data_IF_864802332578
#
_entry.id   IF_864802332578
#
_cell.length_a   1.000
_cell.length_b   1.000
_cell.length_c   1.000
_cell.angle_alpha   90.00
_cell.angle_beta   90.00
_cell.angle_gamma   90.00
#
_symmetry.space_group_name_H-M   'P 1'
#
loop_
_entity.id
_entity.type
_entity.pdbx_description
1 polymer ?
#
# COMPACT_ATOMS: atom_id res chain seq x y z
N UNK A 1 -22.45 19.82 -5.54
CA UNK A 1 -21.03 19.13 -5.04
C UNK A 1 -22.38 17.76 -4.22
N UNK A 2 -22.38 16.59 -4.52
CA UNK A 2 -23.08 15.57 -4.19
C UNK A 2 -22.31 15.03 -2.68
N UNK A 3 -23.40 14.16 -1.90
CA UNK A 3 -23.09 13.68 -0.92
C UNK A 3 -21.66 12.83 -1.16
N UNK A 4 -21.74 12.47 -2.20
CA UNK A 4 -20.30 11.48 -2.86
C UNK A 4 -19.07 11.83 -2.76
N UNK A 5 -19.06 13.45 -3.60
CA UNK A 5 -18.18 14.58 -3.61
C UNK A 5 -17.76 15.00 -2.43
N UNK A 6 -18.75 15.11 -1.40
CA UNK A 6 -18.34 16.12 0.12
C UNK A 6 -17.89 14.58 0.93
N UNK A 7 -18.07 13.30 0.89
CA UNK A 7 -17.41 11.79 1.05
C UNK A 7 -16.00 12.18 0.93
N UNK A 8 -15.52 12.30 -0.41
CA UNK A 8 -14.37 12.37 -0.96
C UNK A 8 -13.66 13.15 -0.63
N UNK A 9 -13.94 14.56 -0.55
CA UNK A 9 -13.46 15.46 0.13
C UNK A 9 -13.15 15.89 1.37
N UNK A 10 -13.61 14.56 2.39
CA UNK A 10 -12.94 14.60 4.06
C UNK A 10 -12.52 13.32 3.80
N UNK A 11 -12.55 12.04 2.94
CA UNK A 11 -11.29 11.27 2.88
C UNK A 11 -9.93 11.80 2.02
N UNK A 12 -9.85 12.73 1.18
CA UNK A 12 -8.81 13.35 0.42
C UNK A 12 -7.87 14.36 1.56
N UNK A 13 -8.73 15.22 2.53
CA UNK A 13 -7.89 15.95 3.62
C UNK A 13 -7.58 14.66 4.74
N UNK A 14 -8.20 13.56 5.10
CA UNK A 14 -8.22 12.90 6.02
C UNK A 14 -6.38 12.07 5.56
N UNK A 15 -6.29 11.74 4.18
CA UNK A 15 -5.29 10.83 3.17
C UNK A 15 -3.89 12.10 3.65
N UNK A 16 -4.30 13.56 3.53
CA UNK A 16 -3.12 14.34 3.18
C UNK A 16 -2.70 14.03 4.53
N UNK A 17 -3.23 14.32 6.00
CA UNK A 17 -2.81 15.02 7.38
C UNK A 17 -2.11 13.27 7.74
N UNK A 18 -2.75 11.97 7.42
CA UNK A 18 -2.23 10.61 7.78
C UNK A 18 -0.45 10.79 6.86
N UNK A 19 -0.37 11.62 6.17
CA UNK A 19 0.94 11.27 5.63
C UNK A 19 1.92 12.08 6.47
N UNK A 20 1.51 12.68 7.45
CA UNK A 20 2.32 13.89 8.54
C UNK A 20 2.51 13.18 9.68
N UNK A 21 1.31 12.35 9.87
CA UNK A 21 1.29 12.27 11.73
C UNK A 21 0.60 10.79 11.88
N UNK A 22 0.90 10.03 12.85
CA UNK A 22 0.19 8.76 13.01
C UNK A 22 -1.25 8.90 13.45
N UNK A 23 -1.85 7.85 12.89
CA UNK A 23 -3.22 8.20 12.27
C UNK A 23 -4.31 8.48 13.69
N UNK A 24 -3.42 8.16 15.31
CA UNK A 24 -4.36 8.01 16.52
C UNK A 24 -4.24 9.67 16.45
N UNK A 25 -3.19 10.22 15.96
CA UNK A 25 -3.61 11.72 16.27
C UNK A 25 -3.93 12.81 15.29
N UNK A 26 -4.75 12.39 14.40
CA UNK A 26 -5.58 12.65 13.41
C UNK A 26 -7.03 13.51 14.68
N UNK A 27 -6.90 14.76 14.48
CA UNK A 27 -8.27 15.85 14.62
C UNK A 27 -9.34 15.28 13.80
N UNK A 28 -10.47 14.97 13.89
CA UNK A 28 -11.67 15.27 13.65
C UNK A 28 -12.30 16.71 13.05
N UNK A 29 -11.98 17.61 14.70
CA UNK A 29 -12.41 18.52 14.24
C UNK A 29 -11.44 19.63 12.99
N UNK A 30 -10.17 18.88 13.45
CA UNK A 30 -9.21 19.71 12.01
C UNK A 30 -9.64 19.30 10.69
N UNK A 31 -9.99 18.73 10.34
CA UNK A 31 -10.57 17.32 9.43
C UNK A 31 -11.50 18.50 8.84
N UNK A 32 -13.17 18.37 9.68
CA UNK A 32 -14.38 19.08 9.45
C UNK A 32 -13.80 20.47 9.59
N UNK A 33 -13.11 21.04 10.02
CA UNK A 33 -12.75 22.74 10.28
C UNK A 33 -12.39 22.62 8.41
N UNK A 34 -11.24 21.84 8.19
CA UNK A 34 -10.91 21.85 7.13
C UNK A 34 -11.61 21.84 5.69
N UNK A 35 -12.58 21.04 5.92
CA UNK A 35 -13.65 21.05 4.77
C UNK A 35 -14.60 21.64 4.79
N UNK A 36 -14.65 23.12 5.94
CA UNK A 36 -15.51 23.76 6.33
C UNK A 36 -16.83 23.30 6.83
N UNK A 37 -16.72 22.12 7.42
CA UNK A 37 -18.22 21.38 7.93
C UNK A 37 -18.26 21.32 9.40
N UNK A 38 -19.44 21.06 10.15
CA UNK A 38 -19.42 20.84 11.76
C UNK A 38 -18.61 19.50 11.32
N UNK A 39 -18.36 19.03 12.98
CA UNK A 39 -17.84 17.39 13.32
C UNK A 39 -19.08 16.74 13.35
N UNK A 40 -20.30 17.17 13.39
CA UNK A 40 -21.54 16.40 13.54
C UNK A 40 -21.84 15.83 11.91
N UNK A 41 -21.95 17.07 10.87
CA UNK A 41 -21.48 16.59 9.67
C UNK A 41 -20.92 15.51 9.32
N UNK A 42 -19.59 15.85 9.52
CA UNK A 42 -18.63 14.57 9.33
C UNK A 42 -18.68 13.07 9.80
N UNK A 43 -19.58 13.32 11.19
CA UNK A 43 -19.98 11.91 11.90
C UNK A 43 -21.00 11.56 10.82
N UNK A 44 -22.14 12.37 10.35
CA UNK A 44 -23.19 12.03 9.24
C UNK A 44 -22.68 10.90 8.07
N UNK A 45 -21.50 11.59 7.54
CA UNK A 45 -20.64 10.66 6.58
C UNK A 45 -19.99 9.34 7.19
N UNK A 46 -19.47 9.68 8.23
CA UNK A 46 -18.67 8.66 8.78
C UNK A 46 -19.06 7.80 10.38
N UNK A 47 -19.85 7.21 10.45
CA UNK A 47 -20.53 7.01 11.56
C UNK A 47 -19.63 6.78 13.04
N UNK A 48 -18.48 6.36 13.00
CA UNK A 48 -17.33 6.56 14.10
C UNK A 48 -16.02 7.14 13.59
N UNK A 49 -15.29 7.43 14.43
CA UNK A 49 -13.71 7.42 13.83
C UNK A 49 -13.02 6.53 13.13
N UNK A 50 -13.40 5.53 13.48
CA UNK A 50 -12.65 4.21 12.69
C UNK A 50 -13.46 3.73 11.45
N UNK A 51 -14.56 4.35 10.90
CA UNK A 51 -15.33 4.33 9.64
C UNK A 51 -14.39 5.29 8.84
N UNK A 52 -14.50 6.62 9.31
CA UNK A 52 -13.79 7.57 8.84
C UNK A 52 -12.18 7.07 8.30
N UNK A 53 -11.14 6.10 9.12
CA UNK A 53 -10.02 5.83 9.28
C UNK A 53 -10.12 5.09 7.95
N UNK A 54 -10.90 3.86 8.47
CA UNK A 54 -10.74 2.76 6.89
C UNK A 54 -11.30 3.54 5.86
N UNK A 55 -11.67 4.38 5.81
CA UNK A 55 -11.94 5.42 4.36
C UNK A 55 -10.61 5.92 4.06
N UNK A 56 -10.01 6.21 4.69
CA UNK A 56 -8.75 7.02 4.65
C UNK A 56 -7.69 6.05 4.37
N UNK A 57 -7.27 5.07 4.66
CA UNK A 57 -6.66 3.49 4.79
C UNK A 57 -7.01 2.87 2.93
N UNK A 58 -8.30 2.77 2.75
CA UNK A 58 -8.68 2.62 1.72
C UNK A 58 -8.19 3.56 0.33
N UNK A 59 -8.14 4.56 0.62
CA UNK A 59 -7.92 5.66 -0.18
C UNK A 59 -6.83 5.58 -0.52
N UNK A 60 -5.91 5.11 0.80
CA UNK A 60 -4.30 5.21 0.70
C UNK A 60 -3.83 4.16 -0.24
N UNK A 61 -4.71 2.51 -0.04
CA UNK A 61 -4.62 1.01 -0.55
C UNK A 61 -4.52 1.43 -2.11
N UNK A 62 -5.94 2.23 -2.79
CA UNK A 62 -6.01 2.29 -4.07
C UNK A 62 -5.28 3.50 -4.85
N UNK A 63 -4.54 4.49 -3.92
CA UNK A 63 -3.47 5.34 -4.44
C UNK A 63 -2.26 4.72 -4.69
N UNK A 64 -2.28 3.97 -3.73
CA UNK A 64 -0.82 2.90 -3.75
C UNK A 64 -0.93 2.38 -5.05
N UNK A 65 -1.46 1.32 -5.03
CA UNK A 65 -1.91 0.52 -6.37
C UNK A 65 -1.84 1.52 -7.47
N UNK A 66 -2.75 2.76 -8.20
CA UNK A 66 -2.44 3.72 -9.01
C UNK A 66 -1.09 4.02 -9.44
N UNK A 67 -0.49 4.45 -7.74
CA UNK A 67 1.44 4.78 -8.32
C UNK A 67 2.03 3.77 -8.69
N UNK A 68 1.85 2.65 -8.33
CA UNK A 68 2.61 1.38 -8.36
C UNK A 68 1.84 0.47 -9.63
N UNK A 69 1.53 1.05 -10.44
CA UNK A 69 1.04 0.78 -11.66
C UNK A 69 2.10 0.57 -12.61
N UNK A 70 2.75 0.03 -13.90
CA UNK A 70 3.45 -0.61 -14.25
C UNK A 70 2.95 0.47 -15.64
N UNK A 71 3.97 0.16 -16.73
CA UNK A 71 3.15 0.80 -18.12
C UNK A 71 2.84 -0.47 -18.45
N UNK A 72 1.53 -0.74 -19.35
CA UNK A 72 1.03 -1.44 -19.76
C UNK A 72 2.03 -2.16 -21.01
N UNK A 73 2.24 -1.31 -22.01
CA UNK A 73 3.10 -1.50 -22.82
C UNK A 73 4.46 -1.93 -22.77
N UNK A 74 5.53 -1.94 -21.76
CA UNK A 74 6.07 -2.26 -21.30
C UNK A 74 6.15 -4.36 -21.63
N UNK A 75 7.45 -4.76 -21.60
CA UNK A 75 7.30 -6.51 -21.75
C UNK A 75 6.96 -6.69 -20.44
N UNK A 76 6.45 -8.08 -20.01
CA UNK A 76 5.92 -8.56 -18.57
C UNK A 76 6.77 -8.39 -17.52
N UNK A 77 8.14 -8.74 -18.46
CA UNK A 77 9.73 -8.82 -17.29
C UNK A 77 10.04 -7.57 -16.84
N UNK A 78 9.75 -6.73 -17.35
CA UNK A 78 10.23 -5.03 -17.39
C UNK A 78 8.62 -4.48 -16.16
N UNK A 79 7.87 -4.94 -16.69
CA UNK A 79 6.63 -4.44 -15.94
C UNK A 79 6.64 -4.78 -14.47
N UNK A 80 7.18 -6.00 -14.18
CA UNK A 80 7.26 -6.79 -12.73
C UNK A 80 8.57 -6.06 -12.00
N UNK A 81 9.78 -5.50 -12.58
CA UNK A 81 10.82 -5.14 -12.25
C UNK A 81 9.86 -3.84 -12.11
N UNK A 82 9.51 -3.02 -12.39
CA UNK A 82 8.64 -1.56 -12.29
C UNK A 82 7.83 -2.08 -10.97
N UNK A 83 7.01 -2.62 -10.93
CA UNK A 83 6.21 -2.64 -10.10
C UNK A 83 6.61 -2.91 -8.67
N UNK A 84 7.89 -3.77 -8.79
CA UNK A 84 8.74 -4.10 -7.68
C UNK A 84 9.39 -3.20 -6.76
N UNK A 85 9.84 -2.61 -8.07
CA UNK A 85 10.48 -1.08 -7.53
C UNK A 85 10.21 -0.09 -7.12
N UNK A 86 8.92 -0.03 -7.61
CA UNK A 86 7.90 0.95 -7.06
C UNK A 86 7.17 0.78 -6.31
N UNK A 87 7.11 -0.42 -5.17
CA UNK A 87 6.76 -1.17 -4.08
C UNK A 87 7.45 -0.92 -3.34
N UNK A 88 9.20 -1.02 -2.99
CA UNK A 88 9.86 -1.47 -2.64
C UNK A 88 10.29 0.97 -2.33
N UNK A 89 10.69 1.51 -3.22
CA UNK A 89 10.68 3.10 -3.41
C UNK A 89 9.18 3.61 -1.83
N UNK A 90 8.44 2.79 -2.03
CA UNK A 90 7.21 3.58 -1.98
C UNK A 90 7.25 3.03 -0.02
N UNK A 91 7.72 1.49 0.27
CA UNK A 91 8.04 1.17 1.51
C UNK A 91 8.93 1.84 2.44
N UNK A 92 10.12 2.35 1.34
CA UNK A 92 11.06 3.52 2.00
C UNK A 92 10.79 4.68 1.93
N UNK A 93 9.96 5.05 1.30
CA UNK A 93 9.73 6.74 1.47
C UNK A 93 8.61 6.66 2.56
N UNK A 94 7.60 5.89 3.18
CA UNK A 94 6.64 6.00 3.68
C UNK A 94 6.89 4.59 5.08
N UNK A 95 8.06 4.69 5.24
CA UNK A 95 8.50 3.23 6.21
C UNK A 95 7.42 3.25 7.55
N UNK A 96 7.64 4.71 7.92
CA UNK A 96 6.73 4.24 9.72
C UNK A 96 5.08 3.97 9.50
N UNK A 97 4.82 4.79 8.46
CA UNK A 97 3.03 4.63 8.52
C UNK A 97 2.82 3.13 7.74
N UNK A 98 3.81 2.06 7.08
CA UNK A 98 4.17 1.25 6.61
C UNK A 98 4.63 0.58 7.70
N UNK A 99 5.27 0.60 8.78
CA UNK A 99 5.01 -0.59 9.94
C UNK A 99 3.91 -0.41 11.09
N UNK A 100 3.25 1.27 11.29
CA UNK A 100 2.19 0.92 12.17
C UNK A 100 1.27 0.82 11.79
N UNK A 101 1.02 0.51 10.29
CA UNK A 101 -0.21 -0.30 8.91
C UNK A 101 -0.21 -1.77 9.24
N UNK A 102 1.03 -2.49 9.35
CA UNK A 102 1.21 -3.64 8.46
C UNK A 102 1.84 -4.37 10.07
N UNK A 103 2.18 -4.06 10.98
CA UNK A 103 2.89 -4.39 11.83
C UNK A 103 2.69 -3.64 13.47
N UNK A 104 1.53 -2.64 13.34
CA UNK A 104 1.12 -1.74 14.70
C UNK A 104 -0.04 -2.74 15.29
N UNK A 105 0.56 -3.06 17.01
CA UNK A 105 -0.71 -3.96 17.61
C UNK A 105 -1.75 -2.82 18.02
N UNK A 106 -2.22 -1.59 17.26
CA UNK A 106 -3.31 -1.17 17.33
C UNK A 106 -4.68 -1.42 16.15
N UNK A 107 -4.04 -2.16 15.33
CA UNK A 107 -5.16 -2.47 14.34
C UNK A 107 -5.57 -3.85 15.03
N UNK A 108 -6.57 -3.69 15.78
CA UNK A 108 -7.59 -4.51 16.01
C UNK A 108 -8.73 -4.58 15.44
N UNK A 109 -9.26 -3.87 14.49
CA UNK A 109 -10.05 -4.30 13.59
C UNK A 109 -9.80 -4.92 12.17
N UNK A 110 -10.19 -5.72 12.04
CA UNK A 110 -10.08 -6.79 11.07
C UNK A 110 -10.30 -6.67 9.49
N UNK A 111 -11.25 -5.16 9.18
CA UNK A 111 -11.24 -4.46 8.05
C UNK A 111 -10.06 -3.75 7.59
N UNK A 112 -8.79 -3.42 8.60
CA UNK A 112 -7.72 -3.13 8.08
C UNK A 112 -7.10 -4.14 7.19
N UNK A 113 -7.16 -5.09 7.76
CA UNK A 113 -6.16 -6.49 7.20
C UNK A 113 -7.29 -6.28 5.60
N UNK A 114 -8.33 -6.26 5.65
CA UNK A 114 -9.05 -6.37 4.32
C UNK A 114 -8.18 -5.43 3.23
N UNK A 115 -8.30 -4.65 3.89
CA UNK A 115 -7.78 -2.95 2.92
C UNK A 115 -6.06 -3.79 2.76
N UNK A 116 -5.37 -3.94 3.67
CA UNK A 116 -4.02 -3.84 2.99
C UNK A 116 -4.19 -5.73 2.28
N UNK A 117 -5.07 -6.80 2.30
CA UNK A 117 -5.05 -7.83 1.40
C UNK A 117 -5.62 -7.86 0.03
N UNK A 118 -6.75 -6.19 0.14
CA UNK A 118 -7.32 -5.72 -1.52
C UNK A 118 -5.94 -5.50 -2.10
N UNK A 119 -5.18 -4.42 -1.54
CA UNK A 119 -3.86 -3.90 -2.07
C UNK A 119 -2.74 -5.30 -2.59
N UNK A 120 -2.38 -6.35 -1.61
CA UNK A 120 -1.66 -7.34 -2.10
C UNK A 120 -1.76 -7.93 -3.20
N UNK A 121 -3.22 -8.20 -3.07
CA UNK A 121 -4.40 -8.42 -4.49
C UNK A 121 -4.33 -7.97 -5.55
N UNK A 122 -4.45 -7.01 -5.54
CA UNK A 122 -4.52 -6.21 -7.18
C UNK A 122 -2.84 -5.93 -7.44
N UNK A 123 -1.79 -6.37 -6.30
CA UNK A 123 -0.36 -6.28 -7.00
C UNK A 123 0.24 -7.41 -7.40
N UNK A 124 -0.66 -8.53 -7.13
CA UNK A 124 -0.70 -10.02 -7.63
C UNK A 124 -0.69 -9.59 -9.13
N UNK A 125 -2.25 -9.45 -8.93
CA UNK A 125 -2.97 -10.04 -10.51
C UNK A 125 -1.55 -8.94 -12.08
N UNK A 126 -1.25 -8.22 -10.88
CA UNK A 126 0.03 -7.21 -12.38
C UNK A 126 0.71 -8.26 -12.63
N UNK A 127 1.42 -8.90 -11.92
CA UNK A 127 2.66 -10.01 -11.33
C UNK A 127 1.95 -11.02 -11.98
N UNK A 128 0.51 -11.58 -12.26
CA UNK A 128 0.01 -12.73 -12.85
C UNK A 128 -0.18 -12.62 -14.00
N UNK A 129 -0.98 -11.20 -14.43
CA UNK A 129 -1.12 -10.81 -16.05
C UNK A 129 0.20 -10.81 -16.72
N UNK A 130 1.40 -9.77 -16.41
CA UNK A 130 2.77 -9.92 -16.91
C UNK A 130 3.57 -10.66 -17.56
N UNK A 131 3.46 -11.99 -16.31
CA UNK A 131 3.93 -12.82 -16.49
C UNK A 131 3.76 -14.05 -17.39
N UNK A 132 2.35 -14.26 -17.43
CA UNK A 132 0.84 -15.18 -17.62
C UNK A 132 1.08 -16.53 -17.01
N UNK A 133 1.27 -15.41 -15.34
CA UNK A 133 1.33 -17.29 -14.23
C UNK A 133 0.05 -17.98 -14.17
N UNK A 134 0.12 -19.45 -14.23
CA UNK A 134 -0.74 -20.67 -14.28
C UNK A 134 -1.60 -20.15 -13.05
N UNK A 135 -3.04 -19.96 -13.20
CA UNK A 135 -3.60 -20.15 -11.86
C UNK A 135 -3.60 -20.53 -10.61
N UNK A 136 -2.89 -22.20 -10.33
CA UNK A 136 -2.31 -22.85 -9.59
C UNK A 136 -1.01 -22.00 -9.09
N UNK A 137 -0.84 -21.32 -9.11
CA UNK A 137 0.62 -20.92 -9.18
C UNK A 137 0.11 -19.28 -8.52
N UNK A 138 -0.88 -18.61 -8.66
CA UNK A 138 -1.49 -17.33 -7.99
C UNK A 138 -0.65 -17.20 -6.82
N UNK A 139 -1.04 -17.63 -5.43
CA UNK A 139 -0.68 -17.96 -4.47
C UNK A 139 0.42 -17.93 -3.61
N UNK A 140 1.34 -18.26 -4.94
CA UNK A 140 3.05 -18.60 -4.81
C UNK A 140 3.47 -16.64 -4.76
N UNK A 141 2.71 -16.07 -6.02
CA UNK A 141 2.86 -14.75 -6.29
C UNK A 141 2.89 -14.08 -4.96
N UNK A 142 1.52 -14.46 -4.55
CA UNK A 142 0.82 -13.89 -3.80
C UNK A 142 1.55 -13.58 -2.23
N UNK A 143 2.22 -14.54 -2.15
CA UNK A 143 3.67 -15.40 -1.04
C UNK A 143 4.76 -13.99 -1.09
N UNK A 144 4.89 -14.37 -2.01
CA UNK A 144 6.30 -13.55 -2.75
C UNK A 144 6.25 -12.25 -2.24
N UNK A 145 5.13 -11.16 -2.45
CA UNK A 145 4.94 -9.96 -2.14
C UNK A 145 5.20 -9.89 -1.01
N UNK A 146 5.09 -10.77 0.39
CA UNK A 146 5.47 -10.86 1.90
C UNK A 146 7.01 -11.14 1.85
N UNK A 147 7.75 -11.87 0.97
CA UNK A 147 8.88 -11.95 1.26
C UNK A 147 9.84 -10.72 0.70
N UNK A 148 9.14 -9.57 -0.36
CA UNK A 148 9.86 -8.56 -1.18
C UNK A 148 9.31 -7.16 -0.23
N UNK A 149 8.15 -7.19 0.73
CA UNK A 149 8.21 -5.97 1.64
C UNK A 149 9.20 -6.44 2.83
N UNK A 150 9.40 -7.50 3.22
CA UNK A 150 10.30 -7.88 4.64
C UNK A 150 11.73 -7.57 3.89
N UNK A 151 12.45 -7.81 2.85
CA UNK A 151 13.37 -7.25 1.92
C UNK A 151 13.19 -5.89 2.06
N UNK A 152 12.47 -5.31 1.69
CA UNK A 152 12.11 -3.55 2.09
C UNK A 152 12.31 -3.16 3.14
N UNK A 153 11.59 -3.32 3.90
CA UNK A 153 11.72 -3.04 5.64
C UNK A 153 13.32 -3.29 6.06
N UNK A 154 13.62 -4.70 5.56
CA UNK A 154 15.17 -4.43 6.14
C UNK A 154 16.12 -3.76 5.20
N UNK A 155 16.13 -3.36 4.26
CA UNK A 155 17.12 -2.42 3.44
C UNK A 155 16.68 -0.79 4.32
N UNK A 156 15.68 -0.69 4.29
CA UNK A 156 15.25 0.66 4.14
C UNK A 156 15.30 1.19 5.93
N UNK A 157 15.63 0.08 6.73
CA UNK A 157 16.40 0.70 7.91
C UNK A 157 17.25 0.85 8.14
N UNK A 158 18.40 0.36 7.06
CA UNK A 158 19.70 1.04 7.34
C UNK A 158 20.08 1.80 6.37
N UNK A 159 20.67 3.59 6.94
CA UNK A 159 21.18 4.69 6.85
C UNK A 159 21.18 4.56 4.69
N UNK A 160 21.60 5.43 4.04
CA UNK A 160 21.35 5.55 2.85
C UNK A 160 22.48 5.19 2.49
N UNK A 161 23.87 5.56 2.76
CA UNK A 161 24.98 5.87 2.76
C UNK A 161 25.78 4.73 3.13
N UNK A 162 24.91 3.38 4.07
CA UNK A 162 25.63 2.30 4.72
C UNK A 162 24.80 1.24 4.26
N UNK A 163 23.52 1.56 3.14
CA UNK A 163 22.80 -0.26 2.74
C UNK A 163 23.83 -0.88 2.25
N UNK A 164 23.64 -1.86 2.23
CA UNK A 164 24.29 -3.09 1.68
C UNK A 164 24.36 -2.93 0.19
N UNK A 165 23.29 -2.86 -0.35
CA UNK A 165 23.06 -3.24 -1.73
C UNK A 165 22.53 -1.39 -2.34
N UNK A 166 22.48 -1.12 -3.85
CA UNK A 166 21.54 -0.38 -4.01
C UNK A 166 20.38 -1.07 -4.46
N UNK A 167 19.25 0.12 -4.62
CA UNK A 167 17.81 -0.56 -5.10
C UNK A 167 17.55 -1.34 -5.89
N UNK A 168 18.39 -1.37 -7.11
CA UNK A 168 18.07 -1.85 -8.29
C UNK A 168 18.98 -3.17 -8.15
N UNK A 169 19.33 -3.28 -7.30
CA UNK A 169 20.32 -4.81 -7.25
C UNK A 169 19.00 -5.75 -5.95
N UNK A 170 18.72 -4.65 -4.64
CA UNK A 170 17.19 -5.41 -4.19
C UNK A 170 16.38 -5.83 -4.83
N UNK A 171 16.17 -5.03 -6.02
CA UNK A 171 15.12 -5.10 -6.77
C UNK A 171 15.04 -6.50 -7.72
N UNK A 172 16.24 -6.90 -8.34
CA UNK A 172 16.79 -7.62 -9.18
C UNK A 172 16.40 -8.94 -8.26
N UNK A 173 17.21 -8.72 -7.34
CA UNK A 173 17.12 -10.29 -6.23
C UNK A 173 15.67 -10.96 -5.92
N UNK A 174 14.85 -9.47 -5.37
CA UNK A 174 13.54 -9.95 -5.14
C UNK A 174 12.62 -10.51 -6.24
N UNK A 175 12.86 -9.65 -7.84
CA UNK A 175 12.60 -10.52 -8.76
C UNK A 175 13.21 -12.27 -8.99
N UNK A 176 14.40 -12.01 -8.90
CA UNK A 176 14.92 -13.54 -9.23
C UNK A 176 14.33 -14.62 -7.74
N UNK A 177 13.84 -14.04 -6.60
CA UNK A 177 13.16 -14.57 -6.12
C UNK A 177 12.02 -15.57 -6.40
N UNK A 178 10.81 -14.37 -6.91
CA UNK A 178 9.83 -14.81 -7.65
C UNK A 178 10.03 -16.23 -8.64
N UNK A 179 11.24 -15.95 -9.59
CA UNK A 179 11.26 -17.17 -11.17
C UNK A 179 11.46 -18.69 -10.19
N UNK A 180 12.50 -18.20 -9.31
CA UNK A 180 12.67 -19.40 -8.25
C UNK A 180 11.62 -19.91 -7.89
N UNK A 181 10.32 -19.33 -7.21
CA UNK A 181 9.34 -19.81 -6.16
C UNK A 181 8.57 -20.13 -7.06
N UNK A 182 8.06 -20.10 -8.73
CA UNK A 182 7.45 -20.48 -9.74
C UNK A 182 8.12 -21.45 -10.41
N UNK A 183 9.60 -21.60 -10.35
CA UNK A 183 10.09 -22.78 -10.78
C UNK A 183 9.82 -24.44 -9.88
N UNK A 184 10.51 -24.11 -8.52
CA UNK A 184 10.32 -25.14 -7.65
C UNK A 184 8.44 -25.83 -7.76
N UNK A 185 7.66 -24.74 -8.48
CA UNK A 185 5.80 -25.11 -8.01
C UNK A 185 5.33 -25.51 -9.62
N UNK A 186 6.11 -25.18 -10.40
CA UNK A 186 5.93 -25.95 -11.58
C UNK A 186 5.22 -27.32 -11.86
#
# INVERSE_FOLDING_TARGET
>A
MTAEDRRRQLVGIGLAKIVEKPIQDLSLDDIAAEAGISRGLLFHYFPTKTDFYLACIAAAGRRMLRTTAPDEDLPGEEQVEMVTRLMVEQIERRRDFYLALVHGHGVADPRVSEVMDSVRDGSTERVVQALDVPERQRDVVRAWWAYTEDRALTWSAVPTGERPVPVSELVAECVAALHALLAITA
#
